data_IF_717409586998
#
_entry.id   IF_717409586998
#
_cell.length_a   1.000
_cell.length_b   1.000
_cell.length_c   1.000
_cell.angle_alpha   90.00
_cell.angle_beta   90.00
_cell.angle_gamma   90.00
#
_symmetry.space_group_name_H-M   'P 1'
#
loop_
_entity.id
_entity.type
_entity.pdbx_description
1 polymer ?
#
# COMPACT_ATOMS: atom_id res chain seq x y z
N UNK A 1 5.22 -8.03 20.08
CA UNK A 1 4.83 -7.82 19.10
C UNK A 1 4.94 -6.44 19.01
N UNK A 2 4.78 -5.75 17.79
CA UNK A 2 4.48 -4.16 17.93
C UNK A 2 2.86 -4.31 18.04
N UNK A 3 2.35 -3.50 18.86
CA UNK A 3 0.70 -3.47 19.13
C UNK A 3 0.29 -2.52 18.32
N UNK A 4 -0.36 -3.09 16.74
CA UNK A 4 -0.78 -2.67 16.18
C UNK A 4 -1.92 -2.17 16.85
N UNK A 5 -2.93 -0.52 16.32
CA UNK A 5 -3.62 -0.29 16.69
C UNK A 5 -4.81 0.83 15.20
N UNK A 6 -6.08 0.93 15.83
CA UNK A 6 -6.45 1.41 14.16
C UNK A 6 -6.78 2.80 14.34
N UNK A 7 -6.70 3.45 13.68
CA UNK A 7 -6.57 4.91 13.72
C UNK A 7 -7.64 5.50 12.61
N UNK A 8 -8.40 6.39 12.72
CA UNK A 8 -9.20 7.70 11.83
C UNK A 8 -8.25 8.47 11.40
N UNK A 9 -7.89 7.91 9.84
CA UNK A 9 -6.69 9.12 9.49
C UNK A 9 -7.96 10.09 8.73
N UNK A 10 -7.83 11.57 8.82
CA UNK A 10 -8.50 12.17 8.08
C UNK A 10 -7.55 13.00 6.76
N UNK A 11 -7.38 13.37 5.80
CA UNK A 11 -7.23 13.77 4.95
C UNK A 11 -7.30 15.43 4.51
N UNK A 12 -7.96 15.32 4.52
CA UNK A 12 -8.59 16.68 4.51
C UNK A 12 -8.93 17.75 5.71
N UNK A 13 -9.04 18.98 5.54
CA UNK A 13 -9.26 20.03 6.33
C UNK A 13 -11.05 20.13 6.82
N UNK A 14 -11.91 19.56 6.29
CA UNK A 14 -13.16 19.47 5.95
C UNK A 14 -13.45 18.15 6.62
N UNK A 15 -12.77 17.08 7.13
CA UNK A 15 -13.07 16.21 7.50
C UNK A 15 -14.16 15.50 6.72
N UNK A 16 -13.94 15.71 5.57
CA UNK A 16 -14.67 14.49 4.62
C UNK A 16 -13.77 13.10 3.72
N UNK A 17 -12.48 13.13 4.11
CA UNK A 17 -11.55 12.37 3.64
C UNK A 17 -10.88 11.22 4.56
N UNK A 18 -11.53 10.70 5.14
CA UNK A 18 -11.50 9.95 6.13
C UNK A 18 -11.16 8.32 6.49
N UNK A 19 -10.35 7.43 6.53
CA UNK A 19 -10.09 6.44 6.42
C UNK A 19 -9.50 5.49 7.65
N UNK A 20 -10.21 4.56 7.98
CA UNK A 20 -9.53 3.90 9.80
C UNK A 20 -8.39 2.88 8.91
N UNK A 21 -7.30 3.32 9.78
CA UNK A 21 -6.05 2.41 9.16
C UNK A 21 -5.59 2.12 10.24
N UNK A 22 -4.95 0.57 10.05
CA UNK A 22 -4.33 0.23 10.78
C UNK A 22 -2.62 0.86 10.81
N UNK A 23 -2.05 1.40 12.27
CA UNK A 23 -0.58 1.93 12.31
C UNK A 23 -0.05 1.56 13.32
N UNK A 24 1.61 1.42 13.36
CA UNK A 24 2.23 1.42 14.70
C UNK A 24 2.48 2.98 15.06
N UNK A 25 2.54 3.05 16.32
CA UNK A 25 2.40 4.50 16.97
C UNK A 25 4.30 4.60 16.86
N UNK A 26 5.07 4.96 16.56
CA UNK A 26 6.44 5.17 16.88
C UNK A 26 7.48 6.27 17.24
N UNK A 27 6.04 7.36 17.57
CA UNK A 27 6.74 8.57 18.53
C UNK A 27 5.30 9.64 18.98
N UNK A 28 5.51 10.47 19.23
CA UNK A 28 4.70 11.38 19.90
C UNK A 28 3.41 11.27 19.28
N UNK A 29 3.76 12.16 17.80
CA UNK A 29 2.52 12.48 16.54
C UNK A 29 2.82 11.64 15.09
N UNK A 30 3.77 10.39 15.59
CA UNK A 30 4.29 9.41 13.97
C UNK A 30 4.01 8.40 14.75
N UNK A 31 3.15 7.48 13.54
CA UNK A 31 2.79 6.61 12.82
C UNK A 31 3.42 6.22 11.58
N UNK A 32 3.64 4.88 11.89
CA UNK A 32 3.94 3.91 10.60
C UNK A 32 2.79 3.32 10.09
N UNK A 33 2.34 3.00 8.70
CA UNK A 33 1.12 2.85 7.97
C UNK A 33 1.19 1.58 7.56
N UNK A 34 0.13 0.44 8.55
CA UNK A 34 0.46 -0.97 8.65
C UNK A 34 -0.17 -1.67 6.95
N UNK A 35 -1.04 -0.49 6.97
CA UNK A 35 -2.04 -1.30 5.05
C UNK A 35 -1.95 0.02 3.94
N UNK A 36 -2.22 -0.68 3.34
CA UNK A 36 -2.64 0.67 1.96
C UNK A 36 -3.49 1.37 2.09
N UNK A 37 -3.48 2.85 1.87
CA UNK A 37 -4.34 3.83 1.84
C UNK A 37 -5.24 3.82 1.08
N UNK A 38 -6.64 3.90 0.93
CA UNK A 38 -6.88 3.82 -0.40
C UNK A 38 -7.69 5.43 -0.93
N UNK A 39 -7.50 6.42 0.51
CA UNK A 39 -7.79 7.70 -0.28
C UNK A 39 -7.15 8.51 -0.80
N UNK A 40 -5.94 8.36 -0.28
CA UNK A 40 -4.43 8.83 -0.73
C UNK A 40 -3.31 7.50 -1.30
N UNK A 41 -3.32 8.18 -2.69
CA UNK A 41 -2.66 6.82 -3.40
C UNK A 41 -1.13 7.03 -3.55
N UNK A 42 -0.23 8.38 -2.83
CA UNK A 42 0.45 9.09 -2.93
C UNK A 42 1.25 8.21 -1.49
N UNK A 43 0.50 7.75 -0.72
CA UNK A 43 1.02 7.04 0.61
C UNK A 43 1.14 5.84 0.42
N UNK A 44 1.77 5.02 0.90
CA UNK A 44 2.04 4.06 1.19
C UNK A 44 1.94 3.08 2.43
N UNK A 45 1.93 1.33 2.46
CA UNK A 45 2.25 0.46 3.24
C UNK A 45 3.84 0.93 3.47
N UNK A 46 4.00 1.34 4.96
CA UNK A 46 5.41 1.15 5.66
C UNK A 46 6.03 2.28 5.67
N UNK A 47 5.12 3.53 5.13
CA UNK A 47 4.78 4.76 5.24
C UNK A 47 5.08 5.30 6.99
N UNK A 48 6.33 6.48 7.32
CA UNK A 48 6.02 7.46 8.19
C UNK A 48 5.03 8.73 8.10
N UNK A 49 3.80 8.53 8.97
CA UNK A 49 3.46 10.29 8.37
C UNK A 49 4.03 10.79 10.02
N UNK A 50 3.45 11.94 9.78
CA UNK A 50 3.08 12.96 11.30
C UNK A 50 1.67 13.06 11.39
N UNK A 51 0.83 13.27 12.25
CA UNK A 51 -0.37 13.47 12.38
C UNK A 51 -0.52 14.90 13.23
N UNK A 52 -1.77 15.32 13.50
CA UNK A 52 -2.27 16.03 14.73
C UNK A 52 -3.44 15.27 14.91
N UNK A 53 -3.78 14.96 16.63
CA UNK A 53 -4.85 14.55 17.16
C UNK A 53 -5.86 15.46 17.34
N UNK A 54 -6.97 15.78 16.78
CA UNK A 54 -7.83 16.67 17.33
C UNK A 54 -9.73 15.73 17.26
N UNK A 55 -9.64 16.16 18.47
CA UNK A 55 -10.96 15.75 18.96
C UNK A 55 -11.30 13.61 18.95
N UNK A 56 -10.24 12.96 18.85
CA UNK A 56 -9.95 11.52 18.73
C UNK A 56 -9.52 11.42 17.12
N UNK A 57 -9.91 12.42 16.37
CA UNK A 57 -9.59 12.31 15.11
C UNK A 57 -7.67 12.85 14.83
N UNK A 58 -6.94 11.51 13.54
CA UNK A 58 -6.23 11.58 13.39
C UNK A 58 -5.83 12.50 12.15
N UNK A 59 -5.28 13.87 12.23
CA UNK A 59 -5.26 14.42 10.78
C UNK A 59 -4.03 14.41 10.14
N UNK A 60 -4.28 14.48 8.94
CA UNK A 60 -2.66 13.96 8.40
C UNK A 60 -1.80 15.37 8.33
N UNK A 61 -0.71 15.24 8.48
CA UNK A 61 0.33 17.15 8.33
C UNK A 61 1.40 16.33 7.17
N UNK A 62 2.08 15.02 7.34
CA UNK A 62 3.04 15.39 6.16
C UNK A 62 3.59 13.63 6.11
N UNK A 63 3.89 13.38 5.34
CA UNK A 63 4.92 12.13 5.03
C UNK A 63 6.24 12.32 5.42
N UNK A 64 6.73 11.95 7.02
CA UNK A 64 8.02 11.88 7.42
C UNK A 64 9.18 11.40 6.22
N UNK A 65 9.00 10.21 6.51
CA UNK A 65 9.76 8.78 5.89
C UNK A 65 8.78 8.22 4.80
N UNK A 66 9.34 8.17 3.24
CA UNK A 66 8.85 7.05 2.91
C UNK A 66 9.44 5.69 2.72
N UNK A 67 8.56 4.46 2.95
CA UNK A 67 8.35 3.17 2.94
C UNK A 67 10.16 2.74 1.79
N UNK A 68 10.39 1.89 2.28
CA UNK A 68 10.91 1.10 1.53
C UNK A 68 10.54 -0.11 0.40
N UNK A 69 9.11 0.19 0.44
CA UNK A 69 8.13 -0.32 -1.00
C UNK A 69 8.30 0.86 -1.96
N UNK A 70 8.12 0.21 -2.89
CA UNK A 70 7.30 0.38 -4.29
C UNK A 70 6.21 0.33 -4.73
N UNK A 71 5.33 1.01 -4.54
CA UNK A 71 3.78 0.70 -4.58
C UNK A 71 3.85 0.64 -6.04
N UNK A 72 3.36 -0.54 -6.90
CA UNK A 72 2.87 -0.51 -7.94
C UNK A 72 1.10 -0.55 -7.99
N UNK A 73 0.21 -0.11 -8.37
CA UNK A 73 -1.27 -0.36 -8.82
C UNK A 73 -1.85 -1.19 -10.21
N UNK A 74 -2.48 -2.06 -10.35
CA UNK A 74 -2.71 -2.49 -11.51
C UNK A 74 -4.60 -2.93 -11.85
N UNK A 75 -5.00 -2.33 -12.70
CA UNK A 75 -6.54 -3.35 -13.23
C UNK A 75 -6.00 -4.27 -13.10
N UNK A 76 -7.16 -5.53 -12.67
CA UNK A 76 -7.24 -6.75 -13.24
C UNK A 76 -7.38 -7.29 -14.07
N UNK A 77 -7.68 -7.60 -15.33
CA UNK A 77 -8.74 -8.56 -15.97
C UNK A 77 -9.09 -9.52 -15.22
N UNK A 78 -10.16 -10.35 -15.94
CA UNK A 78 -10.35 -11.17 -15.08
C UNK A 78 -9.71 -12.70 -15.52
N UNK A 79 -9.00 -12.34 -16.98
CA UNK A 79 -8.02 -13.58 -17.58
C UNK A 79 -6.99 -13.40 -16.48
N UNK A 80 -6.42 -12.34 -16.36
CA UNK A 80 -5.12 -12.32 -15.89
C UNK A 80 -5.26 -12.49 -14.32
N UNK A 81 -5.97 -12.42 -13.53
CA UNK A 81 -6.46 -12.54 -12.27
C UNK A 81 -6.82 -14.28 -12.10
N UNK A 82 -6.60 -15.15 -13.19
CA UNK A 82 -6.44 -16.74 -13.09
C UNK A 82 -5.56 -16.98 -13.85
N UNK A 83 -4.30 -16.40 -13.97
CA UNK A 83 -3.32 -16.45 -14.84
C UNK A 83 -2.48 -17.13 -13.98
N UNK A 84 -1.98 -18.18 -14.30
CA UNK A 84 -0.89 -19.17 -13.78
C UNK A 84 0.28 -17.73 -13.28
N UNK A 85 0.68 -17.42 -14.26
CA UNK A 85 1.59 -16.07 -14.95
C UNK A 85 2.04 -15.28 -13.55
N UNK A 86 0.46 -15.02 -13.41
CA UNK A 86 0.63 -13.46 -12.19
C UNK A 86 0.67 -14.61 -10.90
N UNK A 87 -0.21 -15.63 -10.54
CA UNK A 87 0.06 -16.79 -9.20
C UNK A 87 1.56 -16.75 -9.25
N UNK A 88 2.55 -16.81 -9.85
CA UNK A 88 3.44 -17.50 -9.90
C UNK A 88 4.40 -16.03 -9.82
N UNK A 89 4.25 -14.85 -10.31
CA UNK A 89 4.50 -13.71 -10.06
C UNK A 89 4.40 -13.30 -8.34
N UNK A 90 3.26 -13.38 -8.30
CA UNK A 90 2.33 -13.30 -6.57
C UNK A 90 3.40 -13.91 -5.84
N UNK A 91 3.77 -14.95 -5.82
CA UNK A 91 4.75 -15.84 -5.02
C UNK A 91 6.08 -15.26 -4.99
N UNK A 92 6.94 -15.05 -6.15
CA UNK A 92 7.82 -14.26 -6.45
C UNK A 92 8.13 -12.56 -5.64
N UNK A 93 6.88 -12.49 -5.63
CA UNK A 93 6.47 -11.31 -4.65
C UNK A 93 7.03 -11.15 -3.07
N UNK A 94 6.60 -12.44 -3.00
CA UNK A 94 5.91 -12.61 -1.28
C UNK A 94 7.70 -13.05 -1.12
N UNK A 95 8.44 -14.25 -2.14
CA UNK A 95 9.83 -14.66 -1.39
C UNK A 95 10.56 -14.04 -1.57
N UNK A 96 10.38 -12.88 -2.05
CA UNK A 96 11.23 -11.53 -1.65
C UNK A 96 10.54 -10.41 -0.76
N UNK A 97 10.49 -10.70 0.26
CA UNK A 97 9.70 -9.40 1.08
C UNK A 97 8.64 -9.01 0.66
N UNK A 98 7.87 -9.03 -0.35
CA UNK A 98 6.95 -7.82 -0.84
C UNK A 98 5.47 -8.06 -0.41
N UNK A 99 4.76 -7.10 -0.40
CA UNK A 99 3.06 -7.80 -0.15
C UNK A 99 2.63 -7.80 -1.55
N UNK A 100 1.52 -7.55 -1.51
CA UNK A 100 0.09 -7.76 -2.42
C UNK A 100 -0.99 -8.03 -2.05
N UNK A 101 -2.05 -7.49 -2.38
CA UNK A 101 -3.72 -7.33 -2.33
C UNK A 101 -4.06 -7.59 -3.53
N UNK A 102 -5.53 -7.79 -3.66
CA UNK A 102 -6.39 -7.05 -4.45
C UNK A 102 -7.79 -7.06 -3.31
N UNK A 103 -7.83 -5.31 -4.32
CA UNK A 103 -9.11 -4.82 -3.32
C UNK A 103 -9.88 -4.26 -4.64
N UNK A 104 -11.58 -3.88 -4.40
CA UNK A 104 -12.75 -3.97 -5.03
C UNK A 104 -12.41 -5.15 -6.07
N UNK A 105 -12.08 -6.24 -6.19
CA UNK A 105 -12.51 -7.15 -7.29
C UNK A 105 -11.93 -7.25 -8.22
N UNK A 106 -10.43 -6.26 -8.83
CA UNK A 106 -10.16 -6.07 -10.00
C UNK A 106 -8.69 -5.03 -9.91
N UNK A 107 -8.45 -4.63 -8.07
CA UNK A 107 -7.20 -3.70 -8.32
C UNK A 107 -6.44 -4.71 -7.86
N UNK A 108 -5.07 -4.33 -8.74
CA UNK A 108 -4.00 -4.92 -7.64
C UNK A 108 -2.96 -4.29 -7.12
N UNK A 109 -3.02 -4.19 -6.01
CA UNK A 109 -1.66 -3.53 -5.42
C UNK A 109 -0.75 -4.32 -4.93
N UNK A 110 0.60 -4.44 -4.78
CA UNK A 110 1.99 -4.71 -5.14
C UNK A 110 3.10 -3.61 -4.55
N UNK A 111 3.53 -4.08 -3.09
CA UNK A 111 4.04 -3.40 -2.04
C UNK A 111 5.76 -4.10 -2.90
N UNK A 112 6.72 -3.52 -3.80
CA UNK A 112 7.91 -4.45 -3.76
C UNK A 112 8.72 -3.73 -3.26
N UNK A 113 9.66 -4.47 -2.24
CA UNK A 113 11.37 -3.86 -1.83
C UNK A 113 11.89 -2.99 -2.54
N UNK A 114 12.42 -2.16 -2.48
CA UNK A 114 13.36 -1.28 -3.77
C UNK A 114 14.55 -1.72 -4.55
N UNK A 115 15.08 -2.47 -3.53
CA UNK A 115 15.98 -3.56 -4.10
C UNK A 115 15.45 -4.84 -4.77
N UNK A 116 14.61 -5.11 -5.40
CA UNK A 116 13.35 -5.80 -5.97
C UNK A 116 12.80 -5.41 -7.16
N UNK A 117 12.85 -4.17 -6.82
CA UNK A 117 11.56 -3.09 -8.02
C UNK A 117 12.17 -4.00 -9.56
N UNK A 118 13.47 -3.43 -9.93
CA UNK A 118 13.74 -3.98 -11.25
C UNK A 118 13.44 -5.14 -11.57
N UNK A 119 13.72 -6.62 -11.30
CA UNK A 119 13.73 -7.98 -11.82
C UNK A 119 11.87 -7.83 -11.44
N UNK A 120 11.44 -7.29 -10.92
CA UNK A 120 9.33 -7.99 -10.87
C UNK A 120 8.91 -6.68 -11.48
N UNK A 121 9.46 -5.53 -11.80
CA UNK A 121 8.86 -5.00 -12.98
C UNK A 121 9.02 -5.74 -14.23
N UNK A 122 10.07 -6.27 -14.53
CA UNK A 122 10.36 -6.20 -16.03
C UNK A 122 9.08 -7.56 -16.59
N UNK A 123 9.11 -8.44 -15.03
CA UNK A 123 8.30 -9.54 -15.50
C UNK A 123 6.55 -8.87 -15.08
N UNK A 124 6.37 -8.00 -14.51
CA UNK A 124 4.80 -7.71 -14.27
C UNK A 124 4.15 -6.86 -15.36
N UNK A 125 5.42 -6.14 -16.24
CA UNK A 125 5.15 -5.91 -17.91
C UNK A 125 5.13 -6.59 -18.73
N UNK A 126 5.98 -8.05 -18.97
CA UNK A 126 5.05 -9.06 -19.76
C UNK A 126 4.01 -9.99 -19.30
N UNK A 127 3.21 -9.99 -18.57
CA UNK A 127 2.19 -10.21 -17.51
C UNK A 127 1.05 -9.27 -18.66
N UNK A 128 1.28 -7.37 -18.02
CA UNK A 128 0.43 -6.66 -18.66
C UNK A 128 0.50 -6.94 -20.14
N UNK A 129 1.03 -7.21 -21.19
CA UNK A 129 1.22 -6.78 -22.38
C UNK A 129 0.57 -8.46 -22.49
N UNK A 130 0.82 -9.49 -21.76
CA UNK A 130 -0.08 -10.97 -22.38
C UNK A 130 -1.61 -10.71 -21.62
N UNK A 131 -1.99 -9.92 -21.24
CA UNK A 131 -3.10 -10.24 -20.54
C UNK A 131 -4.45 -8.58 -20.67
N UNK A 132 -3.23 -7.46 -20.58
CA UNK A 132 -4.23 -6.07 -21.03
C UNK A 132 -4.32 -5.54 -19.59
N UNK A 133 -3.40 -5.69 -18.47
CA UNK A 133 -3.02 -4.82 -17.17
C UNK A 133 -1.90 -3.97 -16.43
#
# INVERSE_FOLDING_TARGET
>A
MPEFMEVQLCFDEAGREIEILEVTRIGENEYRIEETPVFRPELSLGDIIKVKEERGVCHYVETVRKSDYRKVVRLLSREAARSPELAAFRERVLSRNGKWETVFGGVLIIHVPKEAEQPLKAELEAIARAYGI
#
